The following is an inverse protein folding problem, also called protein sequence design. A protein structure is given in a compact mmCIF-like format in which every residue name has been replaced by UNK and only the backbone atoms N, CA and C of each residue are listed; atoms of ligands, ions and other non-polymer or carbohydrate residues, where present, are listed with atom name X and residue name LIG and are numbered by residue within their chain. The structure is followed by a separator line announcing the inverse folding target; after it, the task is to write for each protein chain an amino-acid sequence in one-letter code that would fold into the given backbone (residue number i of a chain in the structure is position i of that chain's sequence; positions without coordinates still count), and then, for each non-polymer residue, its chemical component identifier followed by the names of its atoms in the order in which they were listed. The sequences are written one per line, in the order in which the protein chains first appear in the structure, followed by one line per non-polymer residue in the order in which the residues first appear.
data_IF_877998507772
#
_entry.id   IF_877998507772
#
_cell.length_a   1.000
_cell.length_b   1.000
_cell.length_c   1.000
_cell.angle_alpha   90.00
_cell.angle_beta   90.00
_cell.angle_gamma   90.00
#
_symmetry.space_group_name_H-M   'P 1'
#
loop_
_entity.id
_entity.type
_entity.pdbx_description
1 polymer ?
#
# COMPACT_ATOMS: atom_id res chain seq x y z
N UNK A 1 9.65 26.65 30.21
CA UNK A 1 9.18 26.18 28.66
C UNK A 1 10.07 25.65 27.19
N UNK A 2 11.18 25.50 27.59
CA UNK A 2 12.19 25.60 26.34
C UNK A 2 12.61 24.30 26.53
N UNK A 3 13.02 23.40 28.05
CA UNK A 3 13.84 22.35 27.58
C UNK A 3 12.71 21.05 27.05
N UNK A 4 11.36 21.04 27.11
CA UNK A 4 10.61 19.63 26.87
C UNK A 4 11.11 19.29 25.11
N UNK A 5 10.92 20.62 24.46
CA UNK A 5 11.07 20.69 22.94
C UNK A 5 12.15 20.30 22.70
N UNK A 6 13.62 20.49 22.97
CA UNK A 6 14.94 20.14 22.62
C UNK A 6 14.57 18.50 22.65
N UNK A 7 14.61 18.19 23.86
CA UNK A 7 14.37 16.36 24.17
C UNK A 7 13.69 15.77 23.37
N UNK A 8 12.54 16.33 23.13
CA UNK A 8 11.59 15.42 22.09
C UNK A 8 11.91 15.40 20.74
N UNK A 9 12.89 16.52 19.90
CA UNK A 9 13.44 16.61 18.76
C UNK A 9 14.67 15.93 19.02
N UNK A 10 15.33 15.73 19.77
CA UNK A 10 16.10 14.67 19.69
C UNK A 10 15.91 13.11 19.75
N UNK A 11 14.81 12.43 20.90
CA UNK A 11 14.50 11.15 20.73
C UNK A 11 13.63 10.78 19.27
N UNK A 12 12.64 11.93 18.71
CA UNK A 12 12.28 11.96 17.96
C UNK A 12 13.29 11.47 16.47
N UNK A 13 14.34 11.78 16.33
CA UNK A 13 15.71 12.06 15.51
C UNK A 13 15.82 10.47 15.73
N UNK A 14 16.46 9.58 16.94
CA UNK A 14 17.33 8.30 17.17
C UNK A 14 16.16 7.74 16.61
N UNK A 15 14.84 7.63 16.82
CA UNK A 15 13.85 6.77 16.31
C UNK A 15 13.80 6.75 14.71
N UNK A 16 13.98 8.14 13.80
CA UNK A 16 13.78 7.98 12.68
C UNK A 16 15.40 7.34 12.03
N UNK A 17 16.62 7.68 12.92
CA UNK A 17 17.61 6.37 12.31
C UNK A 17 17.43 5.44 12.11
N UNK A 18 16.89 4.87 13.64
CA UNK A 18 16.39 3.33 13.97
C UNK A 18 15.75 2.18 12.86
N UNK A 19 14.90 3.43 12.67
CA UNK A 19 13.52 2.88 11.45
C UNK A 19 14.90 2.96 10.37
N UNK A 20 15.17 3.69 9.90
CA UNK A 20 16.13 4.09 8.67
C UNK A 20 17.41 2.52 8.59
N UNK A 21 17.54 2.42 9.38
CA UNK A 21 18.80 1.24 9.50
C UNK A 21 18.18 -0.25 9.42
N UNK A 22 16.96 -0.09 10.32
CA UNK A 22 16.09 -1.25 10.00
C UNK A 22 15.68 -1.78 7.94
N UNK A 23 15.10 -0.79 7.58
CA UNK A 23 15.09 -0.39 6.66
C UNK A 23 15.77 -0.72 5.74
N UNK A 24 17.60 -0.28 5.46
CA UNK A 24 18.78 -0.16 5.03
C UNK A 24 18.56 -1.88 5.31
N UNK A 25 18.46 -2.66 6.46
CA UNK A 25 19.06 -4.32 6.50
C UNK A 25 18.14 -4.98 6.15
N UNK A 26 17.01 -4.38 5.56
CA UNK A 26 16.12 -5.19 4.50
C UNK A 26 14.79 -5.87 5.95
N UNK A 27 14.90 -5.86 7.12
CA UNK A 27 13.65 -5.73 7.87
C UNK A 27 12.40 -4.68 7.43
N UNK A 28 11.35 -6.15 7.08
CA UNK A 28 10.18 -5.33 6.62
C UNK A 28 9.12 -5.42 7.89
N UNK A 29 8.52 -4.69 8.33
CA UNK A 29 7.32 -4.45 9.22
C UNK A 29 6.03 -3.60 8.78
N UNK A 30 4.98 -4.57 8.20
CA UNK A 30 3.98 -3.84 7.48
C UNK A 30 2.99 -3.40 8.46
N UNK A 31 1.82 -3.07 8.13
CA UNK A 31 0.59 -2.95 9.09
C UNK A 31 -0.31 -3.81 8.34
N UNK A 32 -0.93 -4.69 9.14
CA UNK A 32 -1.90 -5.78 7.96
C UNK A 32 -3.34 -5.30 8.58
N UNK A 33 -3.72 -4.54 9.52
CA UNK A 33 -4.71 -4.08 10.19
C UNK A 33 -5.89 -3.48 8.93
N UNK A 34 -5.91 -3.02 7.93
CA UNK A 34 -6.36 -2.44 6.98
C UNK A 34 -5.95 -3.11 5.74
N UNK A 35 -5.67 -4.18 5.31
CA UNK A 35 -4.82 -4.96 4.09
C UNK A 35 -5.68 -6.24 3.95
N UNK A 36 -6.72 -5.75 2.92
CA UNK A 36 -7.32 -6.84 2.27
C UNK A 36 -6.46 -7.94 1.70
N UNK A 37 -6.76 -9.21 1.83
CA UNK A 37 -6.11 -10.60 1.49
C UNK A 37 -5.10 -11.07 2.31
N UNK A 38 -4.41 -10.05 3.13
CA UNK A 38 -3.09 -10.65 4.30
C UNK A 38 -3.80 -10.33 5.54
N UNK A 39 -3.13 -11.34 6.63
CA UNK A 39 -2.71 -11.18 7.73
C UNK A 39 -1.53 -11.51 7.91
N UNK A 40 -1.28 -11.19 9.22
CA UNK A 40 0.26 -11.81 10.14
C UNK A 40 0.54 -13.30 10.52
N UNK A 41 1.35 -14.01 10.72
CA UNK A 41 1.75 -14.80 11.12
C UNK A 41 2.25 -14.54 12.85
N UNK A 42 2.71 -15.30 13.66
CA UNK A 42 3.22 -15.12 14.96
C UNK A 42 4.38 -14.08 14.82
N UNK A 43 5.36 -14.53 14.01
CA UNK A 43 6.40 -14.13 13.17
C UNK A 43 6.32 -13.00 12.52
N UNK A 44 5.19 -12.07 12.46
CA UNK A 44 4.94 -10.69 11.64
C UNK A 44 5.12 -11.13 10.58
N UNK A 45 5.14 -11.95 9.89
CA UNK A 45 5.33 -12.32 7.77
C UNK A 45 3.74 -12.67 7.65
N UNK A 46 3.34 -11.96 6.20
CA UNK A 46 2.54 -11.80 5.67
C UNK A 46 1.51 -13.04 5.10
N UNK A 47 0.65 -13.47 5.72
CA UNK A 47 0.15 -14.86 5.18
C UNK A 47 -1.19 -14.24 4.46
N UNK A 48 -1.41 -14.87 3.29
CA UNK A 48 -2.71 -14.67 2.43
C UNK A 48 -4.06 -15.21 2.78
N UNK A 49 -5.17 -14.18 3.45
CA UNK A 49 -6.82 -14.87 3.60
C UNK A 49 -7.36 -14.97 2.62
N UNK A 50 -7.71 -16.29 2.13
CA UNK A 50 -8.13 -16.82 0.59
C UNK A 50 -9.37 -16.15 0.33
N UNK A 51 -10.12 -16.24 1.67
CA UNK A 51 -11.87 -15.62 1.02
C UNK A 51 -11.70 -13.88 0.89
N UNK A 52 -10.37 -13.17 1.24
CA UNK A 52 -9.94 -11.95 1.01
C UNK A 52 -9.35 -11.38 -0.57
N UNK A 53 -8.27 -12.48 -0.45
CA UNK A 53 -7.79 -12.47 -1.75
C UNK A 53 -8.54 -12.71 -3.50
N UNK A 54 -9.42 -13.71 -2.59
CA UNK A 54 -10.61 -13.64 -4.53
C UNK A 54 -10.99 -12.23 -4.42
N UNK A 55 -11.33 -11.47 -3.34
CA UNK A 55 -12.14 -10.35 -3.52
C UNK A 55 -10.92 -9.25 -4.29
N UNK A 56 -9.58 -9.25 -4.29
CA UNK A 56 -8.60 -8.54 -4.69
C UNK A 56 -8.86 -9.68 -6.35
N UNK A 57 -8.49 -10.52 -6.17
CA UNK A 57 -8.31 -11.31 -7.50
C UNK A 57 -9.30 -10.56 -8.72
N UNK A 58 -10.18 -10.62 -7.98
CA UNK A 58 -11.89 -10.21 -8.75
C UNK A 58 -12.05 -8.45 -9.29
N UNK A 59 -11.34 -7.90 -8.16
CA UNK A 59 -10.94 -6.04 -8.85
C UNK A 59 -9.92 -6.05 -9.84
N UNK A 60 -9.06 -6.99 -9.88
CA UNK A 60 -7.73 -6.89 -11.04
C UNK A 60 -8.36 -7.11 -12.38
N UNK A 61 -9.56 -8.62 -12.32
CA UNK A 61 -9.91 -9.17 -13.16
C UNK A 61 -11.00 -8.24 -13.52
N UNK A 62 -11.71 -7.45 -12.87
CA UNK A 62 -12.63 -6.57 -13.85
C UNK A 62 -12.06 -5.45 -13.97
N UNK A 63 -10.84 -4.64 -13.45
CA UNK A 63 -10.46 -3.85 -13.98
C UNK A 63 -9.83 -4.38 -15.42
N UNK A 64 -9.02 -5.26 -15.82
CA UNK A 64 -8.13 -5.44 -16.67
C UNK A 64 -9.88 -5.92 -17.62
N UNK A 65 -11.20 -6.32 -17.77
CA UNK A 65 -12.47 -6.32 -18.45
C UNK A 65 -12.84 -4.94 -18.67
N UNK A 66 -12.35 -3.70 -18.45
CA UNK A 66 -12.76 -2.58 -19.17
C UNK A 66 -13.51 -1.90 -17.71
N UNK A 67 -14.05 -2.63 -17.12
CA UNK A 67 -14.25 -1.51 -15.76
C UNK A 67 -13.09 -0.38 -15.50
N UNK A 68 -13.83 0.54 -14.97
CA UNK A 68 -13.16 1.74 -14.39
C UNK A 68 -13.48 1.59 -12.97
N UNK A 69 -12.90 2.08 -12.04
CA UNK A 69 -12.99 1.91 -10.46
C UNK A 69 -14.61 2.40 -9.88
N UNK A 70 -15.06 3.34 -10.66
CA UNK A 70 -16.50 3.79 -10.61
C UNK A 70 -17.48 2.39 -10.45
N UNK A 71 -16.96 1.60 -11.80
CA UNK A 71 -17.98 0.90 -11.93
C UNK A 71 -17.59 -0.65 -11.10
N UNK A 72 -16.48 -0.68 -11.04
CA UNK A 72 -15.76 -1.51 -10.10
C UNK A 72 -16.76 -1.12 -8.64
N UNK A 73 -16.37 -0.30 -7.76
CA UNK A 73 -16.98 0.47 -6.49
C UNK A 73 -18.36 -0.13 -6.55
N UNK A 74 -19.12 0.43 -7.70
CA UNK A 74 -20.80 -0.25 -8.18
C UNK A 74 -20.97 -1.86 -7.70
N UNK A 75 -20.22 -2.68 -8.32
CA UNK A 75 -19.99 -3.89 -8.87
C UNK A 75 -19.95 -4.41 -6.55
N UNK A 76 -19.18 -4.35 -6.69
CA UNK A 76 -18.64 -4.92 -4.92
C UNK A 76 -19.95 -3.92 -3.90
N UNK A 77 -20.63 -3.28 -4.29
CA UNK A 77 -21.64 -2.96 -3.17
C UNK A 77 -22.88 -3.42 -3.65
N UNK A 78 -22.76 -3.44 -4.93
CA UNK A 78 -23.91 -4.24 -5.18
C UNK A 78 -24.60 -5.69 -4.91
N UNK A 79 -22.91 -6.52 -4.73
CA UNK A 79 -22.79 -7.90 -4.83
C UNK A 79 -22.30 -7.94 -3.02
N UNK A 80 -23.02 -6.72 -2.15
CA UNK A 80 -22.54 -6.71 -0.75
C UNK A 80 -20.96 -7.37 -0.41
N UNK A 81 -20.16 -6.88 -0.89
CA UNK A 81 -19.11 -7.58 -0.97
C UNK A 81 -17.99 -6.42 0.15
N UNK A 82 -17.66 -7.04 1.22
CA UNK A 82 -17.22 -5.95 2.36
C UNK A 82 -15.92 -5.65 2.38
N UNK A 83 -15.90 -4.81 2.26
CA UNK A 83 -14.31 -4.08 3.09
C UNK A 83 -13.71 -4.62 3.70
N UNK A 84 -12.40 -4.41 4.20
CA UNK A 84 -11.57 -5.27 4.95
C UNK A 84 -11.85 -4.77 6.19
N UNK A 85 -12.32 -3.12 6.50
CA UNK A 85 -12.82 -2.89 7.84
C UNK A 85 -14.33 -3.10 7.59
N UNK A 86 -15.00 -3.86 7.36
CA UNK A 86 -16.65 -4.37 8.02
C UNK A 86 -17.23 -3.85 6.88
N UNK A 87 -16.90 -2.61 6.05
CA UNK A 87 -17.70 -1.87 5.50
C UNK A 87 -18.72 -2.13 3.98
N UNK A 88 -19.61 -1.84 3.82
CA UNK A 88 -19.88 -2.05 2.56
C UNK A 88 -20.05 -0.93 1.30
N UNK A 89 -19.24 -0.09 2.33
CA UNK A 89 -19.15 1.31 1.30
C UNK A 89 -18.47 0.99 0.55
N UNK A 90 -18.10 1.36 -0.45
CA UNK A 90 -16.47 1.71 -1.24
C UNK A 90 -15.34 2.78 -1.38
N UNK A 91 -14.62 3.59 -1.39
CA UNK A 91 -14.22 4.54 -1.81
C UNK A 91 -13.36 4.03 -3.18
N UNK A 92 -13.90 4.74 -4.66
CA UNK A 92 -12.77 4.86 -5.36
C UNK A 92 -11.30 4.56 -5.26
N UNK A 93 -11.21 5.49 -4.33
CA UNK A 93 -9.84 6.04 -4.38
C UNK A 93 -8.84 4.49 -3.05
N UNK A 94 -9.74 4.10 -2.71
CA UNK A 94 -9.52 2.72 -1.72
C UNK A 94 -8.76 1.67 -3.04
N UNK A 95 -10.03 1.35 -3.81
CA UNK A 95 -10.32 0.55 -5.21
C UNK A 95 -8.67 0.78 -5.77
N UNK A 96 -8.62 2.57 -6.69
CA UNK A 96 -7.29 2.51 -7.06
C UNK A 96 -6.15 2.19 -6.02
N UNK A 97 -5.64 2.27 -4.97
CA UNK A 97 -4.99 2.09 -4.28
C UNK A 97 -4.51 0.36 -3.89
N UNK A 98 -5.17 -0.45 -4.48
CA UNK A 98 -5.78 -2.04 -4.54
C UNK A 98 -4.84 -1.95 -5.62
N UNK A 99 -4.98 -1.66 -7.00
CA UNK A 99 -4.88 -1.86 -8.32
C UNK A 99 -3.18 -1.43 -8.07
N UNK A 100 -2.87 -0.35 -7.60
CA UNK A 100 -1.02 0.22 -7.26
C UNK A 100 -0.44 -0.40 -6.03
N UNK A 101 -1.12 -1.47 -5.63
CA UNK A 101 0.06 -1.42 -4.27
C UNK A 101 0.51 -2.98 -4.82
N UNK A 102 2.33 -2.94 -4.91
CA UNK A 102 3.37 -3.49 -5.35
C UNK A 102 2.75 -4.80 -4.27
N UNK A 103 2.72 -4.62 -2.98
CA UNK A 103 2.54 -5.87 -2.08
C UNK A 103 1.35 -6.71 -2.30
N UNK A 104 0.51 -6.56 -3.43
CA UNK A 104 0.22 -7.42 -4.23
C UNK A 104 0.56 -8.44 -4.84
N UNK A 105 1.84 -8.46 -5.40
CA UNK A 105 2.37 -8.65 -6.43
C UNK A 105 4.44 -9.23 -5.70
N UNK A 106 3.75 -9.39 -4.40
CA UNK A 106 5.22 -9.93 -3.30
C UNK A 106 5.88 -8.51 -3.00
N UNK A 107 6.35 -8.01 -3.56
CA UNK A 107 6.94 -6.86 -3.39
C UNK A 107 6.77 -5.39 -2.60
N UNK A 108 7.57 -5.09 -1.86
CA UNK A 108 7.97 -4.22 -0.69
C UNK A 108 8.61 -2.89 -1.33
N UNK A 109 7.99 -1.33 -0.84
CA UNK A 109 8.52 -0.34 -1.63
C UNK A 109 8.74 0.41 0.26
N UNK A 110 9.49 0.19 1.10
CA UNK A 110 9.77 0.79 2.31
C UNK A 110 10.35 2.45 1.95
N UNK A 111 9.86 3.47 2.91
CA UNK A 111 10.16 4.86 2.37
C UNK A 111 9.37 5.62 1.46
N UNK A 112 8.31 5.32 1.33
CA UNK A 112 7.50 5.75 0.20
C UNK A 112 7.00 7.11 0.75
N UNK A 113 6.76 7.71 2.17
CA UNK A 113 6.74 8.91 2.96
C UNK A 113 7.68 8.77 4.09
N UNK A 114 7.86 10.04 4.18
CA UNK A 114 8.63 10.45 5.17
C UNK A 114 8.01 11.48 6.45
N UNK A 115 8.50 11.61 7.73
CA UNK A 115 7.71 13.01 8.39
C UNK A 115 8.73 14.15 8.37
N UNK A 116 8.33 14.97 7.39
CA UNK A 116 9.00 16.24 7.31
C UNK A 116 9.17 17.32 8.49
N UNK A 117 8.16 17.24 9.21
CA UNK A 117 8.40 18.18 10.35
C UNK A 117 8.19 16.97 11.82
N UNK A 118 9.12 17.39 12.35
CA UNK A 118 8.91 16.15 13.68
C UNK A 118 8.05 16.63 14.78
N UNK A 119 7.76 17.99 14.78
CA UNK A 119 6.92 18.49 15.87
C UNK A 119 5.19 18.69 15.28
N UNK A 120 5.03 18.96 13.72
CA UNK A 120 3.97 19.09 13.80
C UNK A 120 3.18 17.55 13.11
N UNK A 121 4.30 16.22 13.03
CA UNK A 121 3.74 15.08 12.40
C UNK A 121 3.42 15.19 11.25
N UNK A 122 3.87 16.03 10.12
CA UNK A 122 3.37 16.51 8.41
C UNK A 122 4.55 15.27 8.29
N UNK A 123 3.54 14.41 7.23
CA UNK A 123 4.34 13.37 6.44
C UNK A 123 4.55 14.55 4.79
N UNK A 124 5.72 13.89 4.11
CA UNK A 124 6.00 14.34 2.78
C UNK A 124 6.02 13.13 2.05
N UNK A 125 5.32 12.74 0.85
CA UNK A 125 6.02 11.94 -0.40
C UNK A 125 7.64 11.83 -0.07
N UNK A 126 8.09 10.62 -0.36
CA UNK A 126 9.43 10.75 -1.20
C UNK A 126 9.66 10.58 -2.23
N UNK A 127 10.34 12.17 -3.09
CA UNK A 127 10.88 12.31 -4.16
C UNK A 127 11.95 12.01 -4.57
N UNK A 128 12.69 11.94 -3.29
CA UNK A 128 14.23 11.34 -3.91
C UNK A 128 14.93 12.09 -2.69
N UNK A 129 14.38 12.80 -1.50
CA UNK A 129 14.66 13.47 -0.56
C UNK A 129 15.34 12.15 0.57
N UNK A 130 15.41 11.08 0.15
CA UNK A 130 15.82 9.88 0.79
C UNK A 130 15.98 8.88 0.34
N UNK A 131 16.94 7.86 0.91
CA UNK A 131 16.69 6.44 0.32
C UNK A 131 15.14 5.86 0.48
N UNK A 132 14.82 5.53 -0.78
CA UNK A 132 13.61 4.01 -0.50
C UNK A 132 14.97 2.95 -0.85
N UNK A 133 13.99 1.91 -0.45
CA UNK A 133 14.16 0.56 -0.06
C UNK A 133 13.56 -0.62 -0.74
N UNK A 134 14.00 -1.46 -2.01
CA UNK A 134 12.49 -1.81 -2.45
C UNK A 134 13.20 -3.44 -2.46
N UNK A 135 12.29 -4.51 -1.96
CA UNK A 135 12.73 -5.73 -1.74
C UNK A 135 11.33 -7.05 -2.99
N UNK A 136 11.98 -7.16 -3.34
CA UNK A 136 11.78 -8.07 -4.97
C UNK A 136 10.71 -9.27 -3.33
N UNK A 137 9.84 -10.12 -3.92
CA UNK A 137 9.30 -11.29 -3.13
C UNK A 137 9.98 -11.34 -2.46
N UNK A 138 8.80 -10.23 -1.42
CA UNK A 138 9.26 -10.56 0.34
C UNK A 138 7.96 -11.75 0.52
N UNK A 139 6.59 -12.13 -0.01
CA UNK A 139 6.02 -12.57 0.25
C UNK A 139 5.36 -13.61 -0.43
N UNK A 140 3.95 -14.42 -0.05
CA UNK A 140 3.36 -14.89 -1.52
C UNK A 140 2.83 -13.86 -2.24
N UNK A 141 2.41 -13.58 -3.63
CA UNK A 141 1.87 -12.62 -4.04
C UNK A 141 0.30 -13.18 -4.11
N UNK A 142 -0.23 -12.37 -4.09
CA UNK A 142 -1.74 -12.57 -4.22
C UNK A 142 -2.17 -12.60 -5.61
N UNK A 143 -1.68 -11.85 -6.82
CA UNK A 143 -1.71 -11.67 -8.29
C UNK A 143 -0.46 -11.84 -8.65
N UNK A 144 0.03 -12.07 -9.74
CA UNK A 144 0.67 -12.68 -10.39
C UNK A 144 1.38 -11.03 -11.17
N UNK A 145 2.71 -11.09 -11.41
CA UNK A 145 3.67 -10.09 -11.82
C UNK A 145 2.72 -9.24 -13.42
N UNK A 146 2.49 -10.62 -14.15
CA UNK A 146 2.07 -9.97 -15.77
C UNK A 146 0.87 -9.20 -15.41
N UNK A 147 -0.11 -9.68 -14.53
CA UNK A 147 -1.52 -9.23 -14.18
C UNK A 147 -1.32 -7.60 -13.90
N UNK A 148 -0.32 -7.59 -12.50
CA UNK A 148 -0.02 -6.11 -12.15
C UNK A 148 0.26 -5.68 -13.66
N UNK A 149 1.15 -5.62 -14.51
CA UNK A 149 1.99 -5.29 -15.17
C UNK A 149 1.18 -4.52 -16.22
N UNK A 150 0.55 -5.50 -16.44
CA UNK A 150 -0.94 -5.26 -17.52
C UNK A 150 -2.36 -3.89 -17.02
N UNK A 151 -2.10 -4.11 -15.92
CA UNK A 151 -3.39 -2.85 -14.65
C UNK A 151 -2.17 -1.94 -14.81
N UNK A 152 -0.73 -1.82 -14.73
CA UNK A 152 -0.30 -0.53 -14.68
C UNK A 152 0.00 0.45 -16.13
N UNK A 153 0.23 -0.70 -17.23
CA UNK A 153 0.55 -0.19 -18.89
C UNK A 153 -1.17 0.10 -18.80
N UNK A 154 -2.05 -0.53 -18.72
CA UNK A 154 -3.45 -0.26 -18.69
C UNK A 154 -3.80 1.25 -18.35
N UNK A 155 -3.57 1.69 -17.20
CA UNK A 155 -3.81 3.14 -16.32
C UNK A 155 -2.78 3.88 -16.75
N UNK A 156 -1.67 3.90 -17.61
CA UNK A 156 -0.57 4.43 -17.81
C UNK A 156 -1.16 4.83 -19.55
N UNK A 157 -1.98 4.30 -20.43
CA UNK A 157 -2.51 4.24 -21.17
C UNK A 157 -3.70 5.04 -21.38
N UNK A 158 -4.32 5.78 -20.44
CA UNK A 158 -5.76 5.88 -19.68
C UNK A 158 -5.22 7.42 -19.40
N UNK A 159 -4.21 7.72 -18.87
CA UNK A 159 -3.39 8.95 -18.59
C UNK A 159 -2.49 9.50 -19.18
N UNK A 160 -2.17 9.32 -20.36
CA UNK A 160 -1.79 9.62 -21.90
C UNK A 160 -3.30 10.23 -22.64
N UNK A 161 -3.97 8.96 -22.69
CA UNK A 161 -5.03 9.65 -23.22
C UNK A 161 -6.24 11.04 -22.81
N UNK A 162 -5.75 11.25 -21.52
CA UNK A 162 -6.81 12.64 -20.70
C UNK A 162 -5.48 13.46 -20.74
N UNK A 163 -4.59 13.84 -21.51
CA UNK A 163 -3.64 14.52 -21.35
C UNK A 163 -3.41 15.35 -23.04
N UNK A 164 -3.92 14.65 -23.32
CA UNK A 164 -4.33 15.39 -24.94
C UNK A 164 -5.85 15.71 -25.45
#
# INVERSE_FOLDING_TARGET
MKVNNMTNYRKSNEIKIGIRRKMREGKVWLNCSRFLGYTKDENGHLVIVEDEARIVKKIFELYLNGLGVRKIKKYLEENKIKTVTGKYEWSTSTIDRILDNEKYVGDVIMQKSFTENSLTGKRKKNNGELDMYFIENNHEPIISRDIFERVELKKRKILLNNKG
#
